data_IF_897070254894
#
_entry.id   IF_897070254894
#
_cell.length_a   1.000
_cell.length_b   1.000
_cell.length_c   1.000
_cell.angle_alpha   90.00
_cell.angle_beta   90.00
_cell.angle_gamma   90.00
#
_symmetry.space_group_name_H-M   'P 1'
#
loop_
_entity.id
_entity.type
_entity.pdbx_description
1 polymer ?
#
# COMPACT_ATOMS: atom_id res chain seq x y z
N UNK A 1 8.68 -43.74 19.61
CA UNK A 1 7.85 -42.83 19.76
C UNK A 1 8.27 -41.20 18.63
N UNK A 2 8.39 -40.68 17.88
CA UNK A 2 8.65 -39.55 17.29
C UNK A 2 8.54 -38.06 17.69
N UNK A 3 9.30 -38.29 18.71
CA UNK A 3 9.94 -36.48 19.42
C UNK A 3 9.89 -35.57 18.81
N UNK A 4 10.23 -36.06 17.01
CA UNK A 4 10.58 -35.12 16.05
C UNK A 4 9.30 -33.94 15.66
N UNK A 5 8.47 -34.47 15.69
CA UNK A 5 6.96 -34.22 15.12
C UNK A 5 6.49 -32.85 16.08
N UNK A 6 7.27 -32.69 17.28
CA UNK A 6 6.00 -31.97 18.22
C UNK A 6 6.11 -30.19 18.19
N UNK A 7 4.72 -29.89 18.31
CA UNK A 7 4.15 -28.40 17.87
C UNK A 7 4.27 -27.55 19.34
N UNK A 8 5.07 -26.22 19.41
CA UNK A 8 5.65 -25.49 20.24
C UNK A 8 4.76 -24.20 19.89
N UNK A 9 4.12 -23.84 20.77
CA UNK A 9 3.64 -22.24 21.02
C UNK A 9 4.48 -21.19 21.91
N UNK A 10 4.65 -20.14 20.95
CA UNK A 10 5.19 -19.13 21.63
C UNK A 10 4.73 -18.15 21.76
N UNK A 11 4.30 -17.43 23.18
CA UNK A 11 3.68 -16.25 23.42
C UNK A 11 4.89 -15.00 24.16
N UNK A 12 4.94 -13.98 23.55
CA UNK A 12 6.29 -12.94 23.75
C UNK A 12 5.56 -11.45 23.10
N UNK A 13 6.53 -10.81 22.78
CA UNK A 13 6.41 -9.44 22.34
C UNK A 13 6.26 -9.50 21.06
N UNK A 14 6.32 -10.45 20.24
CA UNK A 14 6.54 -10.47 19.07
C UNK A 14 4.88 -11.52 18.52
N UNK A 15 4.27 -11.11 19.81
CA UNK A 15 2.47 -12.33 19.44
C UNK A 15 2.49 -13.02 19.91
N UNK A 16 1.76 -14.13 19.16
CA UNK A 16 1.33 -15.65 19.81
C UNK A 16 2.22 -16.58 18.62
N UNK A 17 2.86 -17.36 18.55
CA UNK A 17 3.30 -18.26 17.18
C UNK A 17 2.83 -19.84 17.61
N UNK A 18 2.91 -20.41 16.70
CA UNK A 18 2.47 -21.99 17.06
C UNK A 18 3.75 -22.43 15.60
N UNK A 19 4.41 -22.79 15.73
CA UNK A 19 5.34 -24.07 14.90
C UNK A 19 5.99 -25.25 15.12
N UNK A 20 6.08 -26.12 14.19
CA UNK A 20 7.08 -27.00 14.55
C UNK A 20 8.28 -27.16 14.94
N UNK A 21 9.11 -27.95 15.86
CA UNK A 21 10.29 -27.88 16.46
C UNK A 21 11.14 -27.85 15.29
N UNK A 22 11.27 -28.24 13.94
CA UNK A 22 12.21 -27.79 12.77
C UNK A 22 11.89 -26.58 12.34
N UNK A 23 10.89 -25.39 12.50
CA UNK A 23 10.56 -24.60 12.34
C UNK A 23 10.08 -24.63 10.62
N UNK A 24 9.58 -26.03 10.22
CA UNK A 24 9.07 -26.38 9.09
C UNK A 24 7.77 -25.53 8.58
N UNK A 25 6.90 -25.52 9.79
CA UNK A 25 5.54 -24.54 9.73
C UNK A 25 5.36 -24.01 10.72
N UNK A 26 5.29 -22.55 9.96
CA UNK A 26 4.89 -21.43 11.35
C UNK A 26 3.91 -20.78 11.50
N UNK A 27 2.76 -20.41 12.23
CA UNK A 27 1.35 -20.16 12.33
C UNK A 27 1.20 -18.90 13.43
N UNK A 28 1.36 -17.92 12.77
CA UNK A 28 1.09 -16.23 13.60
C UNK A 28 -0.68 -15.66 13.27
N UNK A 29 -1.10 -15.61 14.17
CA UNK A 29 -2.06 -15.23 13.61
C UNK A 29 -1.88 -13.50 14.58
N UNK A 30 -2.58 -12.66 13.82
CA UNK A 30 -2.27 -10.97 14.11
C UNK A 30 -3.91 -10.55 14.31
N UNK A 31 -3.67 -9.22 15.51
CA UNK A 31 -5.18 -8.43 15.03
C UNK A 31 -4.70 -6.98 14.99
N UNK A 32 -5.23 -6.45 14.43
CA UNK A 32 -5.18 -4.91 14.27
C UNK A 32 -6.25 -4.00 14.55
N UNK A 33 -6.60 -3.50 15.55
CA UNK A 33 -7.56 -2.60 15.65
C UNK A 33 -7.18 -1.39 15.53
N UNK A 34 -7.60 0.10 14.72
CA UNK A 34 -7.46 1.55 15.00
C UNK A 34 -8.57 1.84 15.23
N UNK A 35 -9.04 2.85 16.11
CA UNK A 35 -9.72 3.72 16.62
C UNK A 35 -9.09 5.03 16.08
N UNK A 36 -10.22 6.02 15.73
CA UNK A 36 -10.10 6.59 15.14
C UNK A 36 -11.19 7.89 16.11
N UNK A 37 -10.54 9.28 16.19
CA UNK A 37 -11.80 10.36 16.74
C UNK A 37 -10.96 11.90 16.14
N UNK A 38 -12.50 12.01 14.92
CA UNK A 38 -12.02 12.87 14.06
C UNK A 38 -13.08 14.24 14.60
N UNK A 39 -12.65 15.74 15.02
CA UNK A 39 -13.11 16.71 14.99
C UNK A 39 -13.12 17.53 14.20
N UNK A 40 -14.34 17.84 13.60
CA UNK A 40 -14.17 19.09 12.20
C UNK A 40 -14.76 20.36 12.34
N UNK A 41 -14.03 21.69 12.22
CA UNK A 41 -14.21 22.55 12.69
C UNK A 41 -14.47 23.44 10.86
N UNK A 42 -15.66 24.15 10.40
CA UNK A 42 -15.38 25.19 9.39
C UNK A 42 -15.96 26.43 9.94
N UNK A 43 -15.09 27.26 9.11
CA UNK A 43 -15.62 28.63 8.93
C UNK A 43 -16.94 28.99 8.35
N UNK A 44 -18.18 28.77 8.36
CA UNK A 44 -19.62 29.26 7.93
C UNK A 44 -19.71 29.97 6.67
N UNK A 45 -18.90 30.57 6.55
CA UNK A 45 -18.82 31.65 5.14
C UNK A 45 -17.98 31.00 3.61
N UNK A 46 -17.85 29.41 3.96
CA UNK A 46 -16.94 28.63 2.83
C UNK A 46 -17.62 27.08 2.63
N UNK A 47 -19.07 26.93 3.51
CA UNK A 47 -19.20 25.95 3.38
C UNK A 47 -20.83 26.15 2.34
N UNK A 48 -21.40 27.26 2.75
CA UNK A 48 -22.71 27.68 2.68
C UNK A 48 -22.55 27.69 1.16
N UNK A 49 -21.40 28.36 0.74
CA UNK A 49 -21.46 29.01 -0.64
C UNK A 49 -20.46 27.54 -1.93
N UNK A 50 -20.28 26.22 -0.94
CA UNK A 50 -20.15 24.86 -1.73
C UNK A 50 -21.01 24.49 -1.91
N UNK A 51 -21.79 23.86 -1.06
CA UNK A 51 -22.73 22.95 -0.78
C UNK A 51 -24.03 22.99 -1.00
N UNK A 52 -24.65 24.68 -0.45
CA UNK A 52 -25.66 24.81 0.12
C UNK A 52 -26.95 24.02 1.34
N UNK A 53 -26.17 23.57 1.98
CA UNK A 53 -26.66 22.76 3.03
C UNK A 53 -25.93 22.97 4.36
N UNK A 54 -27.03 23.07 5.12
CA UNK A 54 -26.37 23.58 6.68
C UNK A 54 -25.73 22.67 7.12
N UNK A 55 -24.82 22.63 7.78
CA UNK A 55 -24.02 21.66 8.97
C UNK A 55 -23.64 20.31 8.40
N UNK A 56 -22.00 20.55 7.48
CA UNK A 56 -21.39 19.07 7.27
C UNK A 56 -20.30 19.01 8.31
N UNK A 57 -20.81 18.82 9.30
CA UNK A 57 -19.52 18.79 10.37
C UNK A 57 -19.61 17.38 11.04
N UNK A 58 -19.20 16.34 9.96
CA UNK A 58 -18.50 15.17 10.46
C UNK A 58 -17.63 15.04 11.80
N UNK A 59 -18.14 15.26 12.65
CA UNK A 59 -17.23 14.88 13.90
C UNK A 59 -17.47 13.57 14.50
N UNK A 60 -16.52 13.09 15.22
CA UNK A 60 -17.37 11.37 16.28
C UNK A 60 -16.27 10.33 16.14
N UNK A 61 -16.48 9.52 16.21
CA UNK A 61 -15.61 8.53 16.27
C UNK A 61 -15.97 7.30 15.19
N UNK A 62 -14.85 6.89 15.26
CA UNK A 62 -14.62 5.71 14.28
C UNK A 62 -13.79 4.64 14.47
N UNK A 63 -13.65 3.08 13.68
CA UNK A 63 -12.90 2.52 14.00
C UNK A 63 -12.92 2.22 11.96
N UNK A 64 -11.71 2.83 11.51
CA UNK A 64 -10.96 2.62 10.26
C UNK A 64 -10.72 1.12 9.98
N UNK A 65 -10.21 0.49 10.58
CA UNK A 65 -9.41 -0.78 10.22
C UNK A 65 -9.53 -1.73 11.93
N UNK A 66 -10.04 -3.08 11.51
CA UNK A 66 -10.74 -3.99 12.57
C UNK A 66 -10.10 -5.26 11.59
N UNK A 67 -8.76 -5.79 11.25
CA UNK A 67 -8.30 -6.50 10.82
C UNK A 67 -7.70 -7.94 11.79
N UNK A 68 -8.04 -8.76 11.28
CA UNK A 68 -7.88 -9.79 11.52
C UNK A 68 -6.94 -10.86 10.55
N UNK A 69 -6.23 -11.32 10.69
CA UNK A 69 -5.10 -12.53 9.94
C UNK A 69 -4.76 -13.43 10.89
N UNK A 70 -4.14 -14.24 9.67
CA UNK A 70 -2.66 -15.25 9.46
C UNK A 70 -1.65 -14.86 8.79
N UNK A 71 -0.71 -15.33 9.30
CA UNK A 71 0.29 -14.90 8.45
C UNK A 71 1.48 -16.81 8.83
N UNK A 72 2.34 -16.79 8.34
CA UNK A 72 3.03 -17.90 8.48
C UNK A 72 4.18 -18.44 7.47
N UNK A 73 4.75 -19.70 7.44
CA UNK A 73 5.54 -20.61 6.75
C UNK A 73 5.25 -21.51 6.70
N UNK A 74 5.44 -22.43 5.66
CA UNK A 74 4.82 -24.10 5.13
C UNK A 74 5.83 -24.31 4.32
N UNK A 75 5.95 -25.92 4.34
CA UNK A 75 7.32 -26.51 3.95
C UNK A 75 8.93 -25.51 3.79
N UNK A 76 9.57 -25.10 5.06
CA UNK A 76 10.31 -24.04 5.23
C UNK A 76 10.39 -22.69 3.85
N UNK A 77 9.66 -22.77 2.73
CA UNK A 77 9.83 -22.25 1.60
C UNK A 77 8.54 -21.23 1.18
N UNK A 78 7.42 -21.59 1.60
CA UNK A 78 6.35 -21.27 1.19
C UNK A 78 5.74 -20.30 2.21
N UNK A 79 6.21 -18.90 2.20
CA UNK A 79 5.09 -17.56 3.61
C UNK A 79 3.72 -17.30 2.53
N UNK A 80 2.82 -17.35 4.05
CA UNK A 80 1.51 -16.67 3.33
C UNK A 80 1.20 -15.66 4.50
N UNK A 81 0.06 -15.38 3.64
CA UNK A 81 -1.00 -14.19 4.47
C UNK A 81 -2.51 -14.14 4.16
N UNK A 82 -3.38 -14.40 4.97
CA UNK A 82 -4.69 -14.24 4.94
C UNK A 82 -5.19 -13.34 5.77
N UNK A 83 -5.87 -12.22 5.60
CA UNK A 83 -6.33 -11.16 6.70
C UNK A 83 -7.44 -10.53 5.80
N UNK A 84 -8.58 -10.42 6.64
CA UNK A 84 -9.58 -9.46 6.71
C UNK A 84 -9.96 -8.22 7.37
N UNK A 85 -10.70 -7.18 7.15
CA UNK A 85 -10.70 -6.17 7.23
C UNK A 85 -12.57 -6.07 7.89
N UNK A 86 -12.74 -6.31 8.89
CA UNK A 86 -13.77 -5.97 9.21
C UNK A 86 -14.98 -4.68 9.37
N UNK A 87 -13.61 -3.77 9.81
CA UNK A 87 -14.22 -2.60 9.35
C UNK A 87 -14.60 -2.01 7.65
N UNK A 88 -14.50 -3.28 6.83
CA UNK A 88 -13.95 -2.41 5.67
C UNK A 88 -16.15 -2.64 4.99
N UNK A 89 -16.22 -2.02 4.62
CA UNK A 89 -18.20 -1.54 3.86
C UNK A 89 -17.68 -2.07 2.69
N UNK A 90 -18.81 -2.84 1.89
CA UNK A 90 -19.10 -2.37 0.25
C UNK A 90 -18.74 -4.18 0.15
N UNK A 91 -18.29 -5.34 0.67
CA UNK A 91 -17.78 -6.24 0.00
C UNK A 91 -16.43 -6.93 0.61
N UNK A 92 -15.16 -5.65 0.49
CA UNK A 92 -14.16 -6.06 0.34
C UNK A 92 -13.45 -6.12 1.99
N UNK A 93 -14.05 -7.09 2.22
CA UNK A 93 -13.94 -7.96 3.60
C UNK A 93 -12.33 -8.52 3.55
N UNK A 94 -11.96 -9.46 2.27
CA UNK A 94 -10.44 -10.36 2.09
C UNK A 94 -9.77 -8.49 1.62
N UNK A 95 -9.13 -8.58 3.04
CA UNK A 95 -7.46 -7.60 2.81
C UNK A 95 -6.45 -8.23 1.70
N UNK A 96 -5.98 -9.38 2.18
CA UNK A 96 -4.91 -9.99 1.51
C UNK A 96 -5.22 -11.47 1.62
N UNK A 97 -4.70 -11.93 0.73
CA UNK A 97 -4.81 -13.66 0.49
C UNK A 97 -3.67 -14.52 -0.57
N UNK A 98 -2.54 -14.77 -0.43
CA UNK A 98 -1.16 -14.41 -1.10
C UNK A 98 -0.48 -15.72 -0.44
N UNK A 99 0.12 -16.69 -1.24
CA UNK A 99 1.28 -17.39 -1.20
C UNK A 99 2.82 -16.66 -1.45
N UNK A 100 3.51 -16.55 -1.38
CA UNK A 100 5.12 -16.59 -1.03
C UNK A 100 5.71 -17.67 -1.41
N UNK A 101 5.95 -18.35 -2.77
CA UNK A 101 7.12 -19.17 -2.48
C UNK A 101 8.64 -18.69 -2.93
N UNK A 102 9.59 -19.05 -1.89
CA UNK A 102 10.86 -18.82 -1.93
C UNK A 102 11.52 -19.78 -2.41
N UNK A 103 12.49 -19.57 -3.60
CA UNK A 103 13.27 -20.54 -4.22
C UNK A 103 14.44 -20.23 -4.08
N UNK A 104 14.75 -18.71 -3.95
CA UNK A 104 16.36 -18.27 -3.62
C UNK A 104 16.03 -16.69 -2.63
N UNK A 105 17.23 -15.85 -2.30
CA UNK A 105 17.07 -14.82 -1.64
C UNK A 105 16.75 -13.74 -2.86
N UNK A 106 17.42 -14.32 -4.08
CA UNK A 106 17.48 -13.33 -4.90
C UNK A 106 16.02 -13.63 -6.17
N UNK A 107 15.16 -14.67 -5.73
CA UNK A 107 14.23 -15.19 -6.60
C UNK A 107 13.09 -15.47 -6.14
N UNK A 108 11.87 -15.15 -5.82
CA UNK A 108 10.26 -15.55 -5.04
C UNK A 108 9.73 -15.25 -6.03
N UNK A 109 8.68 -15.77 -5.76
CA UNK A 109 6.82 -15.78 -6.78
C UNK A 109 6.27 -15.56 -5.37
N UNK A 110 5.36 -14.60 -5.53
CA UNK A 110 3.92 -14.57 -4.92
C UNK A 110 3.09 -14.38 -5.73
N UNK A 111 1.57 -15.21 -5.81
CA UNK A 111 0.57 -14.76 -5.88
C UNK A 111 -0.60 -14.88 -4.91
N UNK A 112 -1.28 -13.99 -5.59
CA UNK A 112 -2.65 -14.15 -4.81
C UNK A 112 -3.14 -12.59 -5.03
N UNK A 113 -4.03 -11.72 -3.83
CA UNK A 113 -4.16 -10.39 -3.29
C UNK A 113 -3.52 -9.78 -2.31
N UNK A 114 -2.65 -8.92 -3.03
CA UNK A 114 -1.46 -8.24 -2.11
C UNK A 114 -1.24 -6.65 -2.48
N UNK A 115 -0.76 -6.23 -1.77
CA UNK A 115 -0.19 -4.25 -2.31
C UNK A 115 0.73 -4.72 -3.55
N UNK A 116 -0.01 -3.82 -4.05
CA UNK A 116 1.09 -3.84 -6.09
C UNK A 116 2.57 -2.81 -5.12
N UNK A 117 3.54 -3.04 -5.70
CA UNK A 117 4.59 -2.81 -5.80
C UNK A 117 4.62 -1.39 -5.81
N UNK A 118 4.16 -0.67 -5.13
CA UNK A 118 4.84 0.90 -5.17
C UNK A 118 4.66 1.58 -4.24
N UNK A 119 5.47 2.53 -3.94
CA UNK A 119 5.59 3.57 -2.74
C UNK A 119 6.23 2.68 -1.37
N UNK A 120 6.77 3.69 -0.70
CA UNK A 120 7.67 2.48 0.75
C UNK A 120 6.41 2.81 1.50
N UNK A 121 5.80 4.25 1.89
CA UNK A 121 5.03 4.51 2.59
C UNK A 121 3.68 3.46 2.49
N UNK A 122 2.69 3.52 0.83
CA UNK A 122 2.12 2.73 0.37
C UNK A 122 2.25 0.81 1.42
N UNK A 123 3.58 0.00 1.15
CA UNK A 123 3.89 -0.97 1.68
C UNK A 123 4.61 -1.12 2.49
N UNK A 124 4.72 -0.33 4.08
CA UNK A 124 4.64 -0.86 4.96
C UNK A 124 2.79 -0.95 5.46
N UNK A 125 3.27 -1.99 6.54
CA UNK A 125 1.79 -2.17 7.63
C UNK A 125 1.68 -1.17 8.59
N UNK A 126 -0.01 -1.24 8.15
CA UNK A 126 -0.82 0.07 8.53
C UNK A 126 -0.44 0.05 10.43
N UNK A 127 0.00 -1.11 11.03
CA UNK A 127 0.34 -1.08 12.42
C UNK A 127 1.89 -0.46 12.81
N UNK A 128 2.38 -0.64 11.82
CA UNK A 128 3.85 -0.02 11.42
C UNK A 128 4.22 1.44 11.46
N UNK A 129 3.64 2.07 10.49
CA UNK A 129 3.30 2.97 9.88
C UNK A 129 3.74 4.12 11.32
N UNK A 130 4.58 5.40 10.57
CA UNK A 130 5.05 6.70 11.74
C UNK A 130 3.81 7.28 12.20
N UNK A 131 3.13 7.64 11.61
CA UNK A 131 1.60 8.49 11.71
C UNK A 131 0.57 7.42 10.94
N UNK A 132 -0.91 7.59 11.56
CA UNK A 132 -1.77 6.85 11.38
C UNK A 132 -2.54 6.69 10.15
N UNK A 133 -2.28 7.56 9.50
CA UNK A 133 -2.90 7.44 8.13
C UNK A 133 -1.67 8.00 6.97
N UNK A 134 -2.26 7.20 5.80
CA UNK A 134 -0.89 7.32 5.04
C UNK A 134 -1.10 8.86 4.44
N UNK A 135 0.34 8.95 3.44
CA UNK A 135 0.54 10.52 2.86
C UNK A 135 -1.32 10.93 1.83
N UNK A 136 -1.44 12.30 2.12
CA UNK A 136 -3.04 12.61 1.16
C UNK A 136 -2.00 12.55 0.21
N UNK A 137 -1.26 13.04 -0.76
CA UNK A 137 -0.53 12.44 -1.88
C UNK A 137 -1.04 11.13 -2.79
N UNK A 138 -0.40 10.35 -1.77
CA UNK A 138 -0.88 8.74 -2.22
C UNK A 138 -1.96 8.64 -1.76
N UNK A 139 -2.96 8.89 -1.15
CA UNK A 139 -4.54 8.40 -0.82
C UNK A 139 -5.73 9.09 -1.61
N UNK A 140 -5.42 10.33 -1.75
CA UNK A 140 -5.92 11.17 -2.91
C UNK A 140 -6.06 10.14 -4.67
N UNK A 141 -6.67 8.89 -4.06
CA UNK A 141 -7.14 8.26 -5.19
C UNK A 141 -6.79 8.26 -6.35
N UNK A 142 -5.76 8.61 -6.70
CA UNK A 142 -5.17 8.82 -8.18
C UNK A 142 -3.83 8.27 -8.36
N UNK A 143 -3.12 8.64 -7.54
CA UNK A 143 -1.51 7.88 -7.41
C UNK A 143 -1.66 6.43 -7.09
N UNK A 144 -2.25 5.54 -6.20
CA UNK A 144 -1.62 4.48 -5.85
C UNK A 144 -2.69 3.42 -7.28
N UNK A 145 -1.74 2.15 -7.48
CA UNK A 145 -2.03 1.67 -8.70
C UNK A 145 -3.09 0.81 -8.89
N UNK A 146 -3.96 1.44 -9.69
CA UNK A 146 -5.57 0.71 -9.88
C UNK A 146 -5.66 1.59 -11.18
N UNK A 147 -7.11 0.85 -11.57
CA UNK A 147 -7.67 1.07 -12.58
C UNK A 147 -8.89 2.38 -12.03
N UNK A 148 -9.00 3.78 -12.61
CA UNK A 148 -10.05 4.41 -12.62
C UNK A 148 -11.23 4.08 -13.02
N UNK A 149 -11.47 3.13 -14.05
CA UNK A 149 -12.41 2.35 -14.82
C UNK A 149 -12.59 1.42 -14.01
N UNK A 150 -12.21 0.95 -13.03
CA UNK A 150 -12.82 -0.01 -12.66
C UNK A 150 -14.62 0.04 -12.43
N UNK A 151 -15.35 -1.08 -12.62
CA UNK A 151 -16.61 -0.71 -12.08
C UNK A 151 -16.75 -0.68 -10.56
N UNK A 152 -16.01 -0.67 -9.80
CA UNK A 152 -16.64 -0.56 -7.94
C UNK A 152 -14.81 0.11 -7.86
N UNK A 153 -14.35 1.18 -8.17
CA UNK A 153 -13.44 1.65 -7.49
C UNK A 153 -13.66 1.93 -6.13
N UNK A 154 -12.29 1.19 -5.10
CA UNK A 154 -11.64 1.29 -4.01
C UNK A 154 -10.81 1.66 -3.79
N UNK A 155 -11.42 3.33 -3.86
CA UNK A 155 -10.37 4.55 -3.05
C UNK A 155 -9.35 4.15 -2.00
N UNK A 156 -8.57 3.69 -2.00
CA UNK A 156 -7.17 3.82 -0.60
C UNK A 156 -6.66 2.75 -0.38
N UNK A 157 -7.00 1.28 -0.44
CA UNK A 157 -6.53 -0.02 -0.14
C UNK A 157 -5.33 -0.68 -1.23
N UNK A 158 -5.71 -0.17 -2.27
CA UNK A 158 -4.20 -0.74 -3.04
C UNK A 158 -3.83 -2.10 -3.62
N UNK A 159 -4.81 -2.80 -2.75
CA UNK A 159 -4.50 -4.26 -2.57
C UNK A 159 -5.28 -5.39 -3.93
N UNK A 160 -4.52 -5.56 -4.68
CA UNK A 160 -5.16 -6.42 -6.24
C UNK A 160 -4.59 -7.86 -6.39
N UNK A 161 -5.37 -8.34 -6.89
CA UNK A 161 -5.27 -9.51 -7.32
C UNK A 161 -4.06 -9.86 -8.35
N UNK A 162 -2.61 -10.65 -8.38
CA UNK A 162 -1.56 -10.76 -9.52
C UNK A 162 -0.60 -11.59 -8.71
N UNK A 163 0.59 -11.45 -9.99
CA UNK A 163 1.45 -12.64 -9.67
C UNK A 163 2.77 -11.24 -9.66
N UNK A 164 3.58 -11.60 -8.60
CA UNK A 164 4.94 -10.93 -8.36
C UNK A 164 6.05 -11.81 -8.75
N UNK A 165 6.97 -11.40 -9.21
CA UNK A 165 8.45 -12.07 -8.87
C UNK A 165 9.57 -11.14 -8.44
N UNK A 166 9.89 -11.23 -7.26
CA UNK A 166 10.37 -10.32 -6.42
C UNK A 166 12.03 -11.40 -5.32
N UNK A 167 13.09 -10.48 -5.20
CA UNK A 167 14.25 -10.50 -4.69
C UNK A 167 15.03 -9.61 -4.25
N UNK A 168 16.29 -10.34 -3.40
CA UNK A 168 17.31 -8.98 -2.77
C UNK A 168 18.57 -9.26 -3.45
N UNK A 169 19.12 -8.41 -4.35
CA UNK A 169 20.53 -8.92 -4.54
C UNK A 169 21.15 -8.49 -3.57
N UNK A 170 22.48 -9.50 -3.85
CA UNK A 170 24.10 -8.60 -2.32
C UNK A 170 23.69 -7.89 -1.20
N UNK A 171 22.37 -8.32 -0.77
CA UNK A 171 21.64 -7.81 0.85
C UNK A 171 21.19 -6.10 0.26
N UNK A 172 21.42 -5.44 -1.03
CA UNK A 172 21.57 -4.35 -1.11
C UNK A 172 20.73 -4.00 -2.52
N UNK A 173 20.09 -4.55 -3.52
CA UNK A 173 19.23 -4.28 -3.93
C UNK A 173 18.06 -5.06 -4.16
N UNK A 174 16.74 -4.63 -3.87
CA UNK A 174 15.73 -5.20 -3.83
C UNK A 174 14.59 -4.72 -5.38
N UNK A 175 13.97 -5.87 -5.67
CA UNK A 175 13.25 -5.92 -6.85
C UNK A 175 12.21 -6.34 -6.70
N UNK A 176 10.94 -5.62 -7.51
CA UNK A 176 9.16 -6.61 -7.49
C UNK A 176 9.08 -5.77 -8.70
N UNK A 177 8.56 -7.03 -9.75
CA UNK A 177 7.70 -6.80 -10.57
C UNK A 177 6.81 -7.76 -10.96
N UNK A 178 5.60 -7.05 -11.04
CA UNK A 178 4.66 -7.83 -11.27
C UNK A 178 3.20 -7.55 -12.15
N UNK A 179 2.01 -8.45 -12.08
CA UNK A 179 1.86 -8.17 -12.84
C UNK A 179 0.42 -8.31 -12.52
N UNK A 180 -0.80 -7.69 -11.93
CA UNK A 180 -2.11 -7.21 -11.52
C UNK A 180 -3.66 -6.84 -11.93
N UNK A 181 -4.76 -7.42 -11.79
CA UNK A 181 -5.77 -7.18 -12.29
C UNK A 181 -6.53 -5.71 -12.94
N UNK A 182 -5.65 -4.74 -11.92
CA UNK A 182 -5.89 -3.54 -11.89
C UNK A 182 -7.22 -2.29 -11.61
N UNK A 183 -8.23 -3.60 -11.18
CA UNK A 183 -9.47 -3.18 -10.66
C UNK A 183 -9.66 -2.85 -9.50
N UNK A 184 -8.17 -2.42 -8.34
CA UNK A 184 -8.56 -2.22 -7.27
C UNK A 184 -8.93 -3.17 -5.89
N UNK A 185 -8.96 -2.76 -4.76
CA UNK A 185 -9.17 -3.68 -3.47
C UNK A 185 -10.36 -4.19 -3.30
N UNK A 186 -11.26 -3.99 -3.45
CA UNK A 186 -12.47 -4.49 -3.68
C UNK A 186 -13.74 -5.80 -4.56
N UNK A 187 -12.80 -5.83 -5.25
CA UNK A 187 -12.39 -6.95 -6.37
C UNK A 187 -11.93 -8.40 -6.07
N UNK A 188 -12.80 -9.30 -5.95
CA UNK A 188 -11.51 -10.55 -6.01
C UNK A 188 -11.76 -11.33 -6.93
N UNK A 189 -11.86 -10.61 -7.98
CA UNK A 189 -12.18 -11.48 -9.71
C UNK A 189 -11.66 -10.27 -10.86
N UNK A 190 -11.36 -10.79 -11.85
CA UNK A 190 -11.21 -9.86 -12.91
C UNK A 190 -12.81 -9.33 -13.54
N UNK A 191 -12.24 -8.13 -13.67
CA UNK A 191 -13.59 -7.46 -14.22
C UNK A 191 -13.32 -6.36 -15.11
N UNK A 192 -12.34 -6.12 -15.73
CA UNK A 192 -11.59 -6.05 -17.09
C UNK A 192 -11.92 -6.29 -18.17
N UNK A 193 -12.80 -5.86 -19.25
CA UNK A 193 -12.73 -6.27 -20.67
C UNK A 193 -11.20 -6.15 -21.38
N UNK A 194 -10.92 -7.28 -21.51
CA UNK A 194 -9.67 -7.78 -22.52
C UNK A 194 -10.31 -7.35 -23.86
N UNK A 195 -8.82 -6.33 -24.15
CA UNK A 195 -8.66 -5.65 -25.56
C UNK A 195 -8.72 -7.23 -26.65
N UNK A 196 -9.33 -6.88 -27.51
CA UNK A 196 -9.50 -7.57 -29.01
C UNK A 196 -7.87 -7.73 -29.72
N UNK A 197 -6.89 -6.69 -29.36
CA UNK A 197 -5.69 -6.46 -29.38
C UNK A 197 -5.10 -7.23 -28.68
N UNK A 198 -4.67 -8.91 -29.20
CA UNK A 198 -3.84 -9.58 -28.54
C UNK A 198 -2.73 -9.44 -27.88
N UNK A 199 -2.01 -7.96 -28.42
CA UNK A 199 -0.25 -7.69 -27.91
C UNK A 199 -0.11 -7.38 -26.84
N UNK A 200 -0.47 -7.19 -26.06
CA UNK A 200 -0.96 -6.23 -24.53
C UNK A 200 -2.47 -6.38 -23.95
N UNK A 201 -1.94 -7.81 -22.77
CA UNK A 201 -3.35 -7.79 -21.85
C UNK A 201 -3.73 -6.58 -21.02
N UNK A 202 -4.70 -6.19 -20.98
CA UNK A 202 -5.29 -5.34 -20.18
C UNK A 202 -5.35 -5.69 -18.93
N UNK A 203 -3.83 -5.44 -18.25
CA UNK A 203 -3.72 -5.81 -16.99
C UNK A 203 -2.94 -4.54 -16.05
N UNK A 204 -2.49 -4.63 -14.80
CA UNK A 204 -2.35 -3.46 -14.66
C UNK A 204 -0.27 -3.92 -14.25
N UNK A 205 0.50 -3.37 -14.67
CA UNK A 205 1.82 -3.65 -14.93
C UNK A 205 2.56 -3.33 -13.84
N UNK A 206 3.23 -3.65 -13.02
CA UNK A 206 3.95 -2.64 -11.54
C UNK A 206 5.19 -3.22 -11.50
N UNK A 207 6.36 -2.42 -11.18
CA UNK A 207 7.49 -2.67 -11.06
C UNK A 207 8.15 -2.05 -9.85
N UNK A 208 9.05 -1.97 -8.69
CA UNK A 208 10.23 -1.29 -7.67
C UNK A 208 10.86 -2.06 -7.87
N UNK A 209 12.09 -0.84 -8.02
CA UNK A 209 13.56 -1.00 -7.39
C UNK A 209 14.17 -0.09 -6.41
N UNK A 210 15.10 -1.00 -5.50
CA UNK A 210 15.06 -0.16 -4.26
C UNK A 210 17.05 -0.41 -4.52
N UNK A 211 17.23 0.48 -3.53
CA UNK A 211 18.80 0.48 -3.64
C UNK A 211 19.30 1.17 -1.91
N UNK A 212 19.35 -0.37 -1.03
CA UNK A 212 19.82 0.11 0.57
C UNK A 212 21.55 0.13 0.75
N UNK A 213 22.13 0.78 0.53
CA UNK A 213 23.48 0.71 0.91
C UNK A 213 24.08 0.25 1.87
N UNK A 214 23.28 0.20 3.11
CA UNK A 214 23.35 0.28 4.34
C UNK A 214 22.90 -1.36 4.97
N UNK A 215 22.38 -2.29 3.84
CA UNK A 215 21.86 -3.36 3.97
C UNK A 215 19.96 -2.86 4.32
N UNK A 216 19.37 -3.58 4.38
CA UNK A 216 17.65 -3.89 4.50
C UNK A 216 17.07 -3.02 5.21
N UNK A 217 16.35 -1.94 4.94
CA UNK A 217 15.46 -1.36 5.67
C UNK A 217 14.15 -1.74 6.07
N UNK A 218 14.24 -1.61 7.65
CA UNK A 218 13.16 -2.39 7.81
C UNK A 218 11.89 -1.74 7.79
N UNK A 219 10.78 -2.91 7.50
CA UNK A 219 9.69 -2.71 7.11
C UNK A 219 8.81 -1.11 8.20
N UNK A 220 9.28 -1.12 9.56
CA UNK A 220 8.81 -0.10 10.36
C UNK A 220 9.21 1.14 10.42
N UNK A 221 8.50 1.97 10.67
CA UNK A 221 8.53 3.07 10.37
C UNK A 221 9.31 3.84 11.99
N UNK A 222 9.93 4.74 12.01
CA UNK A 222 9.76 5.68 12.79
C UNK A 222 10.93 5.13 14.18
N UNK A 223 11.42 3.66 14.02
CA UNK A 223 12.97 3.13 14.46
C UNK A 223 12.02 2.55 16.30
N UNK A 224 10.58 2.13 16.27
CA UNK A 224 10.53 1.55 17.79
C UNK A 224 11.22 0.89 18.20
N UNK A 225 12.15 -0.58 17.70
CA UNK A 225 12.67 -1.41 18.08
C UNK A 225 14.21 -0.49 18.53
N UNK A 226 14.00 0.51 18.13
CA UNK A 226 15.90 0.78 18.21
C UNK A 226 17.04 0.49 17.57
N UNK A 227 17.16 0.46 16.83
CA UNK A 227 18.09 -0.81 15.78
C UNK A 227 19.07 0.36 15.64
N UNK A 228 20.60 0.43 16.80
CA UNK A 228 21.12 0.96 16.38
C UNK A 228 22.26 1.15 15.16
N UNK A 229 21.92 0.31 14.69
CA UNK A 229 21.94 0.50 12.67
C UNK A 229 21.34 1.59 12.10
N UNK A 230 22.30 2.48 11.50
CA UNK A 230 21.58 3.40 10.22
C UNK A 230 21.69 2.63 8.85
N UNK A 231 20.33 3.18 8.35
CA UNK A 231 19.40 2.46 7.20
C UNK A 231 19.19 3.07 6.25
N UNK A 232 19.56 3.39 5.12
CA UNK A 232 18.90 4.38 4.06
C UNK A 232 18.33 3.25 2.97
N UNK A 233 17.08 4.19 2.31
CA UNK A 233 16.87 3.56 1.05
C UNK A 233 16.21 4.34 0.09
N UNK A 234 17.25 4.22 -1.02
CA UNK A 234 16.16 4.56 -2.02
C UNK A 234 15.35 4.15 -3.22
N UNK A 235 14.34 4.37 -3.57
CA UNK A 235 13.56 3.47 -4.23
C UNK A 235 13.22 4.38 -6.03
N UNK A 236 12.85 3.26 -6.66
CA UNK A 236 11.70 4.01 -8.21
C UNK A 236 10.98 2.87 -8.15
N UNK A 237 9.47 3.33 -7.96
CA UNK A 237 8.67 2.81 -8.53
C UNK A 237 7.50 3.33 -9.94
N UNK A 238 7.36 1.96 -10.55
CA UNK A 238 6.19 2.45 -11.91
C UNK A 238 5.58 1.83 -11.65
N UNK A 239 4.18 2.27 -12.58
CA UNK A 239 3.37 0.99 -12.97
C UNK A 239 2.87 1.76 -14.20
N UNK A 240 2.00 0.77 -15.12
CA UNK A 240 1.26 1.07 -16.50
C UNK A 240 -0.19 0.35 -16.20
N UNK A 241 -1.28 1.26 -16.34
CA UNK A 241 -2.33 0.13 -16.06
C UNK A 241 -3.13 0.21 -17.69
N UNK A 242 -2.77 -0.69 -18.16
CA UNK A 242 -3.47 -1.07 -19.40
C UNK A 242 -4.77 -1.31 -19.75
N UNK A 243 -5.70 -0.40 -20.23
CA UNK A 243 -7.06 -0.48 -20.68
C UNK A 243 -7.37 -0.94 -21.62
N UNK A 244 -8.89 -1.40 -22.08
CA UNK A 244 -9.14 -1.69 -23.34
C UNK A 244 -9.39 -0.66 -24.19
N UNK A 245 -9.16 -0.65 -25.79
CA UNK A 245 -9.19 0.53 -26.49
C UNK A 245 -10.47 1.33 -26.09
N UNK A 246 -11.60 0.97 -25.91
CA UNK A 246 -12.78 1.24 -26.09
C UNK A 246 -13.49 2.08 -24.75
N UNK A 247 -12.26 1.88 -23.40
CA UNK A 247 -12.68 2.12 -22.32
C UNK A 247 -11.78 3.45 -21.62
N UNK A 248 -10.61 3.73 -22.09
CA UNK A 248 -9.84 4.69 -21.99
C UNK A 248 -8.72 4.53 -22.19
N UNK A 249 -7.48 5.68 -22.02
CA UNK A 249 -6.22 5.64 -22.00
C UNK A 249 -4.89 5.31 -20.88
N UNK A 250 -4.48 4.81 -21.16
CA UNK A 250 -3.46 3.65 -20.08
C UNK A 250 -3.23 4.38 -18.96
N UNK A 251 -2.88 4.14 -17.71
CA UNK A 251 -2.69 5.63 -16.77
C UNK A 251 -1.20 4.60 -16.43
N UNK A 252 -0.97 5.71 -16.42
CA UNK A 252 1.01 5.27 -15.98
C UNK A 252 1.16 6.50 -14.66
N UNK A 253 2.19 5.57 -13.62
CA UNK A 253 2.68 6.27 -12.82
C UNK A 253 3.85 5.99 -12.53
N UNK A 254 4.60 6.94 -11.50
CA UNK A 254 6.03 6.78 -10.87
C UNK A 254 6.43 7.46 -9.97
N UNK A 255 6.95 6.84 -9.14
CA UNK A 255 7.43 6.97 -8.02
C UNK A 255 9.06 7.14 -7.39
N UNK A 256 9.46 8.22 -6.59
CA UNK A 256 10.94 7.89 -5.97
C UNK A 256 10.99 8.07 -4.68
N UNK A 257 11.20 7.45 -3.99
CA UNK A 257 11.48 7.05 -2.50
C UNK A 257 13.04 7.34 -1.83
N UNK A 258 12.47 7.69 -0.80
CA UNK A 258 14.34 7.94 -0.07
C UNK A 258 13.33 7.59 1.71
N UNK A 259 13.79 7.00 2.46
CA UNK A 259 13.73 6.53 3.74
C UNK A 259 15.50 6.21 4.47
N UNK A 260 15.32 7.20 5.79
CA UNK A 260 16.27 6.95 6.52
C UNK A 260 16.27 6.97 7.95
N UNK A 261 16.83 5.38 8.70
CA UNK A 261 16.90 5.41 9.76
C UNK A 261 18.01 5.45 10.67
N UNK A 262 18.11 6.82 11.33
CA UNK A 262 20.08 6.84 12.32
C UNK A 262 19.37 6.93 13.71
N UNK A 263 20.06 6.10 14.35
CA UNK A 263 19.81 6.04 15.97
C UNK A 263 18.10 6.68 16.26
N UNK A 264 18.05 7.71 16.52
CA UNK A 264 16.88 8.37 16.62
C UNK A 264 15.42 8.85 16.43
N UNK A 265 16.58 8.98 14.74
CA UNK A 265 15.82 9.78 14.04
C UNK A 265 15.06 8.92 12.65
N UNK A 266 14.04 9.24 12.28
CA UNK A 266 13.62 8.55 10.84
C UNK A 266 13.03 9.87 10.37
N UNK A 267 13.61 9.85 9.08
CA UNK A 267 13.24 10.43 7.84
C UNK A 267 12.45 9.82 6.70
N UNK A 268 11.80 10.35 6.11
CA UNK A 268 11.13 9.19 4.28
C UNK A 268 10.47 10.92 3.87
N UNK A 269 10.46 10.72 2.56
CA UNK A 269 10.33 11.66 1.59
C UNK A 269 10.29 10.82 0.38
N UNK A 270 9.03 10.78 -0.25
CA UNK A 270 8.41 10.38 -1.70
C UNK A 270 7.86 11.63 -2.40
N UNK A 271 7.97 11.31 -3.95
CA UNK A 271 7.59 12.17 -4.72
C UNK A 271 6.79 11.08 -5.84
N UNK A 272 5.67 11.78 -6.06
CA UNK A 272 4.66 11.00 -7.00
C UNK A 272 4.30 11.84 -8.35
N UNK A 273 4.54 11.06 -9.47
CA UNK A 273 3.82 11.46 -11.13
C UNK A 273 2.87 10.39 -11.41
N UNK A 274 1.96 10.87 -11.69
CA UNK A 274 0.47 10.23 -12.54
C UNK A 274 0.30 10.87 -13.69
N UNK A 275 0.46 10.10 -14.93
CA UNK A 275 -0.70 10.68 -16.03
C UNK A 275 -1.90 9.80 -16.38
N UNK A 276 -2.64 10.24 -16.52
CA UNK A 276 -4.17 9.67 -16.35
C UNK A 276 -4.51 10.17 -17.59
N UNK A 277 -5.26 8.81 -18.69
CA UNK A 277 -6.12 9.46 -19.65
C UNK A 277 -7.78 9.27 -19.44
N UNK A 278 -8.95 10.46 -19.52
CA UNK A 278 -9.97 10.26 -19.69
C UNK A 278 -10.89 10.00 -21.25
N UNK A 279 -11.10 8.66 -22.20
CA UNK A 279 -11.45 8.85 -23.02
C UNK A 279 -12.77 8.20 -23.69
N UNK A 280 -12.98 7.45 -23.95
CA UNK A 280 -13.95 7.37 -24.67
C UNK A 280 -15.60 7.69 -23.75
N UNK A 281 -15.37 6.71 -22.85
CA UNK A 281 -16.74 6.51 -22.36
C UNK A 281 -17.02 7.93 -21.36
N UNK A 282 -16.22 8.97 -20.83
CA UNK A 282 -16.82 10.25 -20.70
C UNK A 282 -16.60 11.12 -21.78
N UNK A 283 -16.40 11.08 -22.86
CA UNK A 283 -16.52 11.80 -23.73
C UNK A 283 -15.08 13.01 -23.74
N UNK A 284 -14.33 12.95 -22.73
CA UNK A 284 -13.56 13.83 -22.55
C UNK A 284 -11.94 13.35 -23.48
N UNK A 285 -11.33 14.23 -24.44
CA UNK A 285 -10.61 13.35 -25.14
C UNK A 285 -8.84 13.91 -24.26
N UNK A 286 -8.81 14.10 -23.13
CA UNK A 286 -8.29 14.73 -22.49
C UNK A 286 -7.00 13.82 -21.76
N UNK A 287 -5.99 14.36 -21.47
CA UNK A 287 -4.64 13.44 -20.54
C UNK A 287 -4.53 14.00 -19.25
N UNK A 288 -4.75 13.98 -18.01
CA UNK A 288 -4.63 14.35 -16.73
C UNK A 288 -3.85 14.20 -16.10
N UNK A 289 -2.34 15.43 -15.70
CA UNK A 289 -1.19 14.80 -14.79
C UNK A 289 -1.54 15.25 -13.39
N UNK A 290 -0.81 14.74 -12.45
CA UNK A 290 -0.84 14.95 -11.22
C UNK A 290 0.36 14.83 -10.72
N UNK A 291 0.88 15.59 -9.80
CA UNK A 291 1.86 15.62 -8.79
C UNK A 291 1.99 15.46 -7.41
N UNK A 292 2.21 14.87 -6.47
CA UNK A 292 2.25 14.40 -5.41
C UNK A 292 3.29 14.14 -4.74
N UNK A 293 3.66 14.13 -3.48
CA UNK A 293 4.38 14.07 -2.42
C UNK A 293 4.67 14.37 -0.94
N UNK A 294 5.63 13.77 -0.19
CA UNK A 294 5.20 14.09 0.86
C UNK A 294 7.09 14.38 2.06
N UNK A 295 7.17 15.03 2.60
CA UNK A 295 8.49 14.67 4.04
C UNK A 295 7.46 14.22 5.07
N UNK A 296 8.49 13.33 5.84
CA UNK A 296 7.76 12.90 6.94
C UNK A 296 9.36 12.59 8.14
N UNK A 297 8.69 12.80 9.12
CA UNK A 297 10.24 12.47 10.03
C UNK A 297 9.46 12.19 11.49
N UNK A 298 10.23 11.22 12.37
CA UNK A 298 10.48 11.66 13.78
C UNK A 298 11.12 10.49 14.57
N UNK A 299 11.07 11.56 15.76
CA UNK A 299 12.21 11.63 16.46
C UNK A 299 12.10 11.26 17.66
N UNK A 300 13.02 9.87 18.41
CA UNK A 300 12.54 9.90 19.63
C UNK A 300 13.40 10.85 20.74
N UNK A 301 12.35 11.67 21.57
CA UNK A 301 12.83 12.82 22.39
C UNK A 301 13.08 12.00 23.96
N UNK A 302 12.37 10.80 23.93
CA UNK A 302 12.63 10.53 25.40
C UNK A 302 12.26 9.07 25.04
N UNK A 303 12.75 8.15 25.97
CA UNK A 303 12.87 6.36 25.79
C UNK A 303 11.38 5.90 25.00
N UNK A 304 10.67 6.45 25.17
CA UNK A 304 9.12 5.93 24.93
C UNK A 304 8.42 7.04 23.95
N UNK A 305 8.82 8.15 24.09
CA UNK A 305 8.74 9.22 23.36
C UNK A 305 8.74 9.96 22.17
N UNK A 306 7.95 9.64 21.00
CA UNK A 306 9.15 9.71 19.53
C UNK A 306 7.53 11.27 19.30
N UNK A 307 8.40 12.32 18.98
CA UNK A 307 7.11 13.12 18.03
C UNK A 307 7.52 12.80 16.68
N UNK A 308 6.55 12.90 16.00
CA UNK A 308 6.23 12.84 14.42
C UNK A 308 5.85 14.27 13.96
N UNK A 309 6.04 14.41 12.67
CA UNK A 309 5.43 15.35 11.77
C UNK A 309 5.58 14.88 10.41
N UNK A 310 4.79 15.48 9.57
CA UNK A 310 4.66 15.60 8.08
C UNK A 310 3.90 16.13 7.16
N UNK A 311 4.66 17.09 6.16
CA UNK A 311 4.07 17.70 5.29
C UNK A 311 3.66 17.11 3.99
N UNK A 312 2.82 17.12 3.32
CA UNK A 312 2.41 16.54 2.30
C UNK A 312 1.63 17.84 0.87
N UNK A 313 2.04 17.64 -0.45
CA UNK A 313 1.60 18.44 -1.06
C UNK A 313 0.81 17.22 -1.92
N UNK A 314 -0.18 17.85 -3.36
CA UNK A 314 -0.96 16.99 -3.95
C UNK A 314 -1.42 18.00 -4.89
N UNK A 315 -0.95 18.22 -6.32
CA UNK A 315 -1.00 19.16 -7.18
C UNK A 315 -1.84 18.43 -8.47
N UNK A 316 -3.29 19.19 -8.13
CA UNK A 316 -4.50 18.83 -9.05
C UNK A 316 -3.86 19.66 -10.06
N UNK A 317 -4.46 18.91 -11.45
CA UNK A 317 -4.49 19.93 -12.71
C UNK A 317 -5.50 20.69 -12.52
N UNK A 318 -5.19 21.94 -13.30
CA UNK A 318 -6.35 22.72 -13.10
C UNK A 318 -7.18 22.52 -14.15
N UNK A 319 -7.49 22.00 -15.11
CA UNK A 319 -8.56 21.77 -15.99
C UNK A 319 -9.48 20.79 -14.98
N UNK A 320 -9.15 20.31 -14.14
CA UNK A 320 -10.07 18.94 -13.53
C UNK A 320 -11.05 19.79 -12.42
N UNK A 321 -10.46 21.13 -11.77
CA UNK A 321 -11.23 22.40 -11.46
C UNK A 321 -12.33 22.95 -12.16
N UNK A 322 -12.33 22.82 -13.24
CA UNK A 322 -13.26 23.56 -13.86
C UNK A 322 -14.29 22.73 -14.14
N UNK A 323 -13.89 21.48 -14.44
CA UNK A 323 -14.70 19.72 -14.73
C UNK A 323 -15.87 19.66 -13.22
N UNK A 324 -15.19 19.80 -11.86
CA UNK A 324 -15.97 20.02 -10.83
C UNK A 324 -16.91 20.93 -10.50
N UNK A 325 -16.85 22.17 -11.28
CA UNK A 325 -17.54 23.61 -11.02
C UNK A 325 -18.58 23.76 -12.34
N UNK A 326 -18.80 22.99 -13.24
CA UNK A 326 -19.55 23.07 -15.05
C UNK A 326 -20.67 21.80 -14.32
#
# INVERSE_FOLDING_TARGET
EDTENGVVSLAGREGFTIETKKGDFVFKPYLLVQTSANFNWYDDEGLDKAYNQDNIANSGFSIPYAVLGFTGKAFGKVAFNLSINAAASGGALLQQAWFDVQLKKQFAIRVGKFKTPFSHAYLTTLGETLLPQLPVSLTSSVILPYSLNAVTPNIGTGFDLGVEIHGLVADKFGYEVGLFNGTGASVNTASKTMSDDWHIPSLLYAGRLTYMPKGVMPSTQGNPNRLNEDKILFGLSGSINVESENESTNDTRVGLEFAMLKNKLYLAAEAYYMNVGFTKRQKINESYSFLGGYVQGGYFVAPRLQLAARYDIFNRNDNIKTLIHS
#
